data_IF_179163243494
#
_entry.id   IF_179163243494
#
_cell.length_a   1.000
_cell.length_b   1.000
_cell.length_c   1.000
_cell.angle_alpha   90.00
_cell.angle_beta   90.00
_cell.angle_gamma   90.00
#
_symmetry.space_group_name_H-M   'P 1'
#
loop_
_entity.id
_entity.type
_entity.pdbx_description
1 polymer ?
#
# COMPACT_ATOMS: atom_id res chain seq x y z
N UNK A 1 -16.51 -24.85 33.41
CA UNK A 1 -15.98 -23.40 32.69
C UNK A 1 -14.81 -23.70 31.73
N UNK A 2 -14.56 -24.13 30.86
CA UNK A 2 -13.36 -24.01 29.63
C UNK A 2 -13.26 -22.46 29.71
N UNK A 3 -12.43 -22.02 29.50
CA UNK A 3 -11.70 -21.01 29.41
C UNK A 3 -11.55 -20.64 27.97
N UNK A 4 -12.53 -20.06 27.47
CA UNK A 4 -12.46 -20.00 25.74
C UNK A 4 -11.47 -18.83 25.38
N UNK A 5 -10.26 -19.36 25.09
CA UNK A 5 -8.84 -18.91 24.02
C UNK A 5 -9.57 -17.56 23.74
N UNK A 6 -8.81 -16.80 23.78
CA UNK A 6 -9.32 -15.72 23.00
C UNK A 6 -8.74 -15.76 21.46
N UNK A 7 -9.30 -15.51 20.69
CA UNK A 7 -8.80 -15.52 19.19
C UNK A 7 -7.18 -14.80 19.17
N UNK A 8 -6.69 -13.74 19.48
CA UNK A 8 -5.04 -13.56 19.10
C UNK A 8 -4.66 -14.77 19.75
N UNK A 9 -4.76 -15.19 20.89
CA UNK A 9 -4.06 -16.66 21.11
C UNK A 9 -4.16 -17.78 20.06
N UNK A 10 -5.44 -17.66 19.73
CA UNK A 10 -5.51 -18.92 17.94
C UNK A 10 -4.69 -18.14 17.27
N UNK A 11 -4.70 -17.06 16.85
CA UNK A 11 -3.90 -16.42 15.47
C UNK A 11 -2.15 -16.75 15.54
N UNK A 12 -2.11 -16.35 17.21
CA UNK A 12 -0.52 -16.53 17.19
C UNK A 12 0.15 -18.33 16.90
N UNK A 13 -0.79 -19.00 17.89
CA UNK A 13 -0.75 -20.23 17.81
C UNK A 13 -0.39 -20.63 16.11
N UNK A 14 -1.58 -20.47 15.46
CA UNK A 14 -1.52 -20.90 13.86
C UNK A 14 -0.45 -20.32 12.97
N UNK A 15 0.21 -19.13 13.32
CA UNK A 15 1.35 -18.40 12.99
C UNK A 15 2.88 -19.08 12.92
N UNK A 16 2.72 -19.80 14.27
CA UNK A 16 3.91 -20.18 14.86
C UNK A 16 4.38 -21.51 13.71
N UNK A 17 3.45 -22.33 13.03
CA UNK A 17 3.72 -23.20 12.04
C UNK A 17 3.14 -23.02 10.14
N UNK A 18 3.04 -21.44 10.43
CA UNK A 18 2.62 -20.91 9.03
C UNK A 18 4.11 -20.56 8.35
N UNK A 19 4.03 -21.04 6.72
CA UNK A 19 5.26 -20.72 5.97
C UNK A 19 4.64 -19.62 5.21
N UNK A 20 3.98 -19.18 5.36
CA UNK A 20 3.34 -18.25 3.78
C UNK A 20 4.50 -17.32 4.03
N UNK A 21 5.18 -16.77 2.95
CA UNK A 21 5.86 -15.60 2.59
C UNK A 21 5.68 -14.05 2.77
N UNK A 22 4.00 -13.99 2.56
CA UNK A 22 3.48 -12.91 2.71
C UNK A 22 3.81 -12.36 4.22
N UNK A 23 3.83 -12.92 5.17
CA UNK A 23 3.37 -12.46 6.97
C UNK A 23 5.00 -11.92 6.99
N UNK A 24 5.55 -11.84 6.16
CA UNK A 24 7.59 -11.82 6.36
C UNK A 24 7.50 -10.29 5.29
N UNK A 25 6.53 -9.98 4.56
CA UNK A 25 7.03 -9.30 3.92
C UNK A 25 6.84 -7.75 4.57
N UNK A 26 7.58 -6.67 4.18
CA UNK A 26 7.46 -5.60 4.35
C UNK A 26 6.19 -4.53 4.61
N UNK A 27 5.82 -4.28 5.45
CA UNK A 27 4.35 -3.01 5.78
C UNK A 27 5.31 -2.03 6.02
N UNK A 28 4.75 -0.95 4.94
CA UNK A 28 5.26 0.67 5.18
C UNK A 28 4.14 1.20 5.82
N UNK A 29 4.62 2.60 6.20
CA UNK A 29 3.61 3.49 6.86
C UNK A 29 3.56 4.72 5.80
N UNK A 30 1.95 4.86 5.80
CA UNK A 30 1.60 5.77 4.61
C UNK A 30 1.90 7.05 4.49
N UNK A 31 2.87 8.01 5.53
CA UNK A 31 3.61 8.71 4.95
C UNK A 31 5.33 8.41 4.05
N UNK A 32 5.20 6.99 4.79
CA UNK A 32 6.42 7.05 3.67
C UNK A 32 6.30 6.42 2.34
N UNK A 33 4.57 6.39 1.87
CA UNK A 33 4.19 5.67 1.09
C UNK A 33 4.03 7.12 -0.26
N UNK A 34 3.78 8.60 0.19
CA UNK A 34 2.76 9.43 -0.34
C UNK A 34 3.75 9.60 -1.64
N UNK A 35 4.71 9.76 -2.28
CA UNK A 35 5.58 9.92 -3.52
C UNK A 35 5.03 8.33 -4.16
N UNK A 36 4.56 7.63 -4.08
CA UNK A 36 4.24 6.16 -4.67
C UNK A 36 2.94 5.55 -4.49
N UNK A 37 1.82 6.54 -3.80
CA UNK A 37 0.26 6.41 -3.57
C UNK A 37 0.07 7.54 -3.79
N UNK A 38 -0.53 8.54 -3.02
CA UNK A 38 -1.35 9.76 -3.08
C UNK A 38 -0.85 10.62 -4.32
N UNK A 39 0.06 10.79 -4.14
CA UNK A 39 1.06 12.03 -5.08
C UNK A 39 1.04 10.80 -6.58
N UNK A 40 0.85 9.82 -6.55
CA UNK A 40 0.68 9.34 -8.09
C UNK A 40 -0.76 9.64 -8.38
N UNK A 41 -1.68 9.55 -7.36
CA UNK A 41 -3.31 9.64 -7.90
C UNK A 41 -3.18 11.31 -8.98
N UNK A 42 -4.46 10.83 -10.57
CA UNK A 42 -4.82 11.61 -10.75
C UNK A 42 -5.66 12.87 -9.91
N UNK A 43 -6.14 12.80 -8.92
CA UNK A 43 -6.62 13.73 -8.00
C UNK A 43 -6.00 14.59 -7.29
N UNK A 44 -4.88 13.94 -7.13
CA UNK A 44 -3.64 14.91 -6.71
C UNK A 44 -2.85 15.83 -7.64
N UNK A 45 -3.00 15.50 -8.89
CA UNK A 45 -1.98 15.84 -10.12
C UNK A 45 -3.19 16.65 -10.25
N UNK A 46 -4.09 16.49 -10.25
CA UNK A 46 -5.19 17.57 -11.35
C UNK A 46 -6.26 17.66 -10.34
N UNK A 47 -6.45 18.19 -9.00
CA UNK A 47 -7.42 18.07 -7.99
C UNK A 47 -8.08 19.15 -8.49
N UNK A 48 -7.78 20.89 -9.06
CA UNK A 48 -8.14 22.15 -9.59
C UNK A 48 -8.97 21.49 -11.07
N UNK A 49 -9.18 20.31 -11.97
CA UNK A 49 -9.99 20.25 -13.17
C UNK A 49 -10.94 19.34 -13.06
N UNK A 50 -12.00 19.48 -13.17
CA UNK A 50 -13.58 19.09 -13.21
C UNK A 50 -13.79 17.62 -13.81
N UNK A 51 -12.49 17.08 -14.21
CA UNK A 51 -12.26 16.03 -14.78
C UNK A 51 -11.96 14.94 -13.60
N UNK A 52 -11.44 15.56 -12.74
CA UNK A 52 -10.37 14.27 -11.37
C UNK A 52 -11.40 14.15 -10.37
N UNK A 53 -12.09 12.94 -10.65
CA UNK A 53 -12.93 12.34 -9.54
C UNK A 53 -12.25 11.92 -7.91
N UNK A 54 -12.30 12.93 -7.32
CA UNK A 54 -11.73 12.78 -5.80
C UNK A 54 -11.32 11.29 -5.47
N UNK A 55 -11.88 10.54 -5.53
CA UNK A 55 -12.10 9.20 -4.94
C UNK A 55 -13.69 8.06 -5.31
N UNK A 56 -13.46 6.91 -5.59
CA UNK A 56 -14.62 6.30 -5.61
C UNK A 56 -14.68 5.24 -4.79
N UNK A 57 -15.61 5.06 -4.07
CA UNK A 57 -15.94 4.03 -2.66
C UNK A 57 -16.46 2.70 -3.25
N UNK A 58 -15.73 1.61 -3.41
CA UNK A 58 -15.87 0.46 -3.75
C UNK A 58 -15.69 -0.75 -2.75
N UNK A 59 -16.69 -1.62 -2.55
CA UNK A 59 -16.39 -3.40 -2.06
C UNK A 59 -15.59 -4.19 -3.41
N UNK A 60 -14.85 -4.45 -2.42
CA UNK A 60 -13.88 -5.50 -3.54
C UNK A 60 -13.27 -6.57 -2.73
N UNK A 61 -13.43 -7.38 -3.03
CA UNK A 61 -12.13 -8.94 -2.84
C UNK A 61 -10.80 -8.19 -2.60
N UNK A 62 -10.04 -8.00 -1.71
CA UNK A 62 -9.04 -7.62 -1.60
C UNK A 62 -7.50 -8.79 -1.46
N UNK A 63 -6.80 -9.05 -2.30
CA UNK A 63 -5.47 -10.05 -1.88
C UNK A 63 -4.70 -9.10 -0.89
N UNK A 64 -4.24 -9.85 0.29
CA UNK A 64 -3.45 -9.57 1.65
C UNK A 64 -2.33 -8.73 1.09
N UNK A 65 -1.62 -9.52 0.13
CA UNK A 65 -0.72 -9.27 -0.87
C UNK A 65 -0.44 -8.01 -1.44
N UNK A 66 -1.63 -7.20 -1.51
CA UNK A 66 -2.08 -5.74 -2.36
C UNK A 66 -1.92 -4.31 -1.42
N UNK A 67 -2.12 -4.96 0.07
CA UNK A 67 -2.30 -4.14 1.21
C UNK A 67 -0.44 -3.85 1.69
N UNK A 68 -0.33 -2.77 1.51
CA UNK A 68 1.38 -2.22 1.34
C UNK A 68 1.91 -1.50 2.32
N UNK A 69 0.83 -0.78 3.18
CA UNK A 69 0.79 0.12 4.46
C UNK A 69 -0.41 -0.12 5.21
N UNK A 70 -0.14 0.72 6.43
CA UNK A 70 -0.84 1.23 7.38
C UNK A 70 -0.82 2.94 7.44
N UNK A 71 -1.91 3.47 7.97
CA UNK A 71 -1.89 4.69 8.44
C UNK A 71 -0.70 4.76 9.53
N UNK A 72 -0.93 4.24 10.60
CA UNK A 72 0.03 4.24 11.73
C UNK A 72 0.37 2.38 12.28
N UNK A 73 1.71 2.57 13.19
CA UNK A 73 1.70 1.51 13.77
C UNK A 73 1.92 1.32 15.34
N UNK A 74 1.52 2.52 16.21
CA UNK A 74 1.48 3.22 17.20
C UNK A 74 1.76 1.70 18.52
N UNK A 75 0.98 0.79 18.31
CA UNK A 75 1.12 -0.38 18.48
C UNK A 75 2.13 -1.34 18.77
N UNK A 76 2.90 -1.58 17.42
CA UNK A 76 4.29 -1.75 17.46
C UNK A 76 5.20 -0.90 16.34
N UNK A 77 5.65 0.17 17.43
CA UNK A 77 6.37 0.92 16.48
C UNK A 77 7.91 0.29 15.82
N UNK A 78 8.30 -0.21 16.57
CA UNK A 78 9.57 -0.79 15.39
C UNK A 78 9.41 -2.15 14.24
N UNK A 79 8.05 -2.62 14.71
CA UNK A 79 7.74 -4.00 13.32
C UNK A 79 7.41 -3.46 12.31
N UNK A 80 8.16 -4.27 11.41
CA UNK A 80 8.44 -4.05 9.71
C UNK A 80 7.62 -5.51 9.27
N UNK A 81 7.33 -6.24 9.57
CA UNK A 81 6.28 -7.42 8.75
C UNK A 81 4.83 -7.69 9.75
N UNK A 82 3.58 -8.47 8.85
CA UNK A 82 2.99 -8.49 9.27
C UNK A 82 3.04 -9.06 10.42
N UNK A 83 3.96 -10.29 10.91
CA UNK A 83 4.52 -11.42 11.98
C UNK A 83 4.53 -10.40 13.01
N UNK A 84 5.78 -9.47 12.75
CA UNK A 84 5.83 -8.71 13.90
C UNK A 84 5.14 -7.49 14.74
N UNK A 85 4.11 -7.16 13.46
CA UNK A 85 2.93 -6.74 13.88
C UNK A 85 1.91 -6.96 14.54
N UNK A 86 1.85 -8.36 14.63
CA UNK A 86 0.97 -9.42 15.21
C UNK A 86 1.25 -9.41 17.13
N UNK A 87 2.74 -9.29 17.19
CA UNK A 87 3.59 -9.66 18.22
C UNK A 87 2.78 -8.26 19.11
N UNK A 88 2.70 -7.12 18.70
CA UNK A 88 2.41 -5.75 19.22
C UNK A 88 0.51 -5.76 19.44
N UNK A 89 -0.03 -6.94 19.25
CA UNK A 89 -1.73 -6.63 19.43
C UNK A 89 -1.62 -7.24 20.48
N UNK A 90 -2.57 -6.72 21.34
CA UNK A 90 -3.70 -6.88 22.91
C UNK A 90 -4.76 -7.76 22.74
N UNK A 91 -5.41 -7.23 21.64
CA UNK A 91 -6.64 -8.42 21.34
C UNK A 91 -7.83 -7.64 22.51
N UNK A 92 -7.91 -7.15 23.18
CA UNK A 92 -9.01 -7.47 23.99
C UNK A 92 -10.18 -7.31 23.94
N UNK A 93 -11.09 -8.56 24.20
CA UNK A 93 -12.05 -8.81 23.64
C UNK A 93 -12.49 -9.50 22.90
N UNK A 94 -11.37 -10.22 21.77
CA UNK A 94 -11.58 -10.96 20.85
C UNK A 94 -11.76 -12.38 21.31
N UNK A 95 -12.92 -13.22 21.05
CA UNK A 95 -13.50 -14.15 21.21
C UNK A 95 -13.97 -15.25 19.65
N UNK A 96 -14.19 -15.89 19.35
CA UNK A 96 -14.29 -16.81 18.32
C UNK A 96 -15.46 -16.41 16.93
N UNK A 97 -15.85 -15.44 17.34
CA UNK A 97 -16.46 -14.41 16.35
C UNK A 97 -15.69 -13.29 15.59
N UNK A 98 -14.40 -12.80 16.42
CA UNK A 98 -13.33 -12.30 15.76
C UNK A 98 -12.64 -12.91 14.27
N UNK A 99 -12.62 -14.37 14.43
CA UNK A 99 -12.07 -15.24 13.64
C UNK A 99 -13.07 -15.39 12.43
N UNK A 100 -14.59 -15.39 12.93
CA UNK A 100 -15.55 -15.75 11.74
C UNK A 100 -15.61 -14.57 10.96
N UNK A 101 -15.30 -12.98 11.80
CA UNK A 101 -15.67 -11.87 11.10
C UNK A 101 -13.80 -11.92 10.05
N UNK A 102 -13.30 -12.70 10.25
CA UNK A 102 -11.98 -12.57 9.27
C UNK A 102 -11.85 -13.20 7.91
N UNK A 103 -13.10 -14.07 8.11
CA UNK A 103 -13.54 -15.05 7.10
C UNK A 103 -14.79 -14.58 6.28
N UNK A 104 -15.67 -13.53 6.98
CA UNK A 104 -16.80 -13.23 6.16
C UNK A 104 -16.47 -12.26 5.05
N UNK A 105 -17.74 -11.93 4.14
CA UNK A 105 -17.67 -10.56 3.75
C UNK A 105 -17.63 -9.48 4.26
N UNK A 106 -17.12 -8.65 4.86
CA UNK A 106 -16.39 -7.29 5.55
C UNK A 106 -17.56 -6.34 5.29
N UNK A 107 -17.74 -6.16 4.21
CA UNK A 107 -18.64 -4.59 3.53
C UNK A 107 -18.20 -3.13 4.82
N UNK A 108 -19.34 -3.14 5.24
CA UNK A 108 -19.43 -1.87 6.58
C UNK A 108 -19.66 -2.53 7.92
N UNK A 109 -19.51 -3.99 7.88
CA UNK A 109 -19.64 -4.24 8.56
C UNK A 109 -18.65 -3.90 10.49
N UNK A 110 -19.03 -3.67 11.11
CA UNK A 110 -18.29 -3.76 12.86
C UNK A 110 -17.66 -4.90 13.15
N UNK A 111 -16.42 -4.54 13.27
CA UNK A 111 -15.68 -5.44 14.12
C UNK A 111 -15.81 -6.05 15.52
N UNK A 112 -16.01 -7.06 15.95
CA UNK A 112 -17.07 -7.37 16.65
C UNK A 112 -15.90 -7.73 18.33
N UNK A 113 -15.94 -6.42 18.19
CA UNK A 113 -15.15 -6.18 19.31
C UNK A 113 -15.15 -5.04 20.38
N UNK A 114 -15.31 -5.11 21.36
CA UNK A 114 -15.97 -4.11 22.62
C UNK A 114 -14.89 -1.91 22.18
N UNK A 115 -15.49 -1.53 22.27
CA UNK A 115 -15.34 -0.09 21.29
C UNK A 115 -14.52 -0.19 20.10
N UNK A 116 -14.95 -0.92 18.97
CA UNK A 116 -14.15 -1.12 17.89
C UNK A 116 -15.55 -0.09 17.20
N UNK A 117 -15.00 0.87 16.75
CA UNK A 117 -15.42 1.89 15.45
C UNK A 117 -15.47 1.43 14.02
N UNK A 118 -16.42 1.52 13.51
CA UNK A 118 -16.90 1.35 12.01
C UNK A 118 -16.05 -0.26 11.80
N UNK A 119 -16.14 0.05 10.47
CA UNK A 119 -15.69 -1.76 9.39
C UNK A 119 -14.53 -1.52 8.95
N UNK A 120 -13.70 -2.53 8.49
CA UNK A 120 -12.26 -2.03 7.85
C UNK A 120 -12.26 -1.33 6.94
N UNK A 121 -11.29 -0.26 6.24
CA UNK A 121 -11.45 0.61 5.59
C UNK A 121 -9.99 0.98 4.81
N UNK A 122 -10.01 1.00 3.63
CA UNK A 122 -8.35 0.73 2.70
C UNK A 122 -8.69 2.06 1.81
N UNK A 123 -7.63 2.62 1.38
CA UNK A 123 -7.76 3.65 0.36
C UNK A 123 -6.50 2.71 -0.71
N UNK A 124 -7.12 2.77 -1.94
CA UNK A 124 -6.44 2.44 -2.90
C UNK A 124 -5.84 2.95 -4.10
N UNK A 125 -4.51 2.98 -4.44
CA UNK A 125 -4.09 3.22 -5.40
C UNK A 125 -4.06 2.41 -6.59
N UNK A 126 -4.81 2.30 -7.56
CA UNK A 126 -4.63 1.47 -8.76
C UNK A 126 -4.73 0.07 -7.54
N UNK A 127 -3.60 -1.13 -8.53
CA UNK A 127 -3.15 -2.11 -7.05
C UNK A 127 -3.17 -2.55 -5.97
N UNK A 128 -2.45 -1.10 -5.47
CA UNK A 128 -1.67 -1.02 -3.37
C UNK A 128 -2.58 0.10 -3.00
N UNK A 129 -2.85 -0.83 -1.65
CA UNK A 129 -3.92 -0.59 -0.89
C UNK A 129 -2.90 -0.19 0.84
N UNK A 130 -3.76 0.93 1.23
CA UNK A 130 -3.53 1.17 2.51
C UNK A 130 -4.56 1.15 3.68
N UNK A 131 -4.30 0.73 4.53
CA UNK A 131 -5.22 0.75 6.10
C UNK A 131 -5.33 1.95 6.67
N UNK A 132 -6.59 2.67 6.44
CA UNK A 132 -7.07 3.92 6.75
C UNK A 132 -7.91 3.74 8.35
N UNK A 133 -8.55 2.61 8.10
CA UNK A 133 -9.26 2.80 9.42
C UNK A 133 -8.91 0.78 9.81
N UNK A 134 -8.89 0.20 11.18
CA UNK A 134 -8.82 -0.84 11.41
C UNK A 134 -7.57 -1.56 11.64
N UNK A 135 -6.23 -0.51 11.74
CA UNK A 135 -4.86 -1.74 11.73
C UNK A 135 -4.46 -2.86 12.67
N UNK A 136 -5.16 -2.78 13.37
CA UNK A 136 -5.01 -3.91 14.91
C UNK A 136 -6.02 -5.59 14.00
N UNK A 137 -7.57 -4.98 13.34
CA UNK A 137 -7.78 -6.34 12.75
C UNK A 137 -7.59 -6.24 11.64
N UNK A 138 -7.50 -5.42 10.74
CA UNK A 138 -6.14 -5.64 9.56
C UNK A 138 -4.95 -6.90 10.12
N UNK A 139 -3.93 -6.37 10.73
CA UNK A 139 -2.72 -6.86 10.68
C UNK A 139 -3.68 -8.62 11.37
N UNK A 140 -4.31 -8.61 12.46
CA UNK A 140 -4.60 -9.77 12.48
C UNK A 140 -5.73 -10.63 11.48
N UNK A 141 -6.35 -10.28 10.88
CA UNK A 141 -6.98 -10.82 10.52
C UNK A 141 -5.95 -11.40 8.92
N UNK A 142 -5.00 -10.47 8.39
CA UNK A 142 -3.75 -10.82 7.69
C UNK A 142 -3.08 -11.78 7.76
N UNK A 143 -3.13 -12.07 8.97
CA UNK A 143 -2.05 -12.86 9.69
C UNK A 143 -2.93 -14.50 9.84
N UNK A 144 -4.10 -14.27 9.82
CA UNK A 144 -5.04 -15.02 9.97
C UNK A 144 -5.45 -16.37 9.15
N UNK A 145 -5.60 -15.39 7.99
CA UNK A 145 -6.28 -15.64 6.69
C UNK A 145 -4.73 -16.26 5.82
N UNK A 146 -3.72 -15.97 6.16
CA UNK A 146 -2.73 -16.15 5.48
C UNK A 146 -2.06 -17.78 6.11
N UNK A 147 -2.50 -17.69 7.17
CA UNK A 147 -2.03 -19.18 7.73
C UNK A 147 -3.13 -20.37 7.72
N UNK A 148 -4.07 -19.89 6.73
CA UNK A 148 -5.22 -20.81 6.05
C UNK A 148 -5.35 -20.71 4.69
N UNK A 149 -4.94 -19.71 3.81
CA UNK A 149 -4.85 -19.17 2.68
C UNK A 149 -3.43 -19.14 1.91
N UNK A 150 -2.47 -18.95 2.80
CA UNK A 150 -1.14 -19.17 2.57
C UNK A 150 -1.02 -17.90 1.81
N UNK A 151 -0.11 -17.34 0.55
CA UNK A 151 0.51 -16.22 -0.24
C UNK A 151 -0.84 -15.34 -0.82
N UNK A 152 -1.36 -16.35 -1.23
CA UNK A 152 -3.23 -16.02 -1.95
C UNK A 152 -4.16 -15.28 -0.55
N UNK A 153 -3.80 -15.29 0.28
CA UNK A 153 -5.29 -14.64 1.29
C UNK A 153 -5.55 -13.86 0.75
N UNK A 154 -6.94 -13.37 0.69
CA UNK A 154 -7.59 -12.66 0.46
C UNK A 154 -9.10 -12.30 1.33
N UNK A 155 -9.02 -10.74 1.67
CA UNK A 155 -10.01 -10.56 2.37
C UNK A 155 -11.39 -10.27 1.64
N UNK A 156 -12.89 -10.77 1.87
CA UNK A 156 -13.65 -10.30 1.18
C UNK A 156 -14.57 -8.78 1.01
N UNK A 157 -15.01 -8.32 0.70
CA UNK A 157 -15.81 -7.16 0.48
C UNK A 157 -15.61 -5.94 0.85
N UNK A 158 -14.08 -5.96 1.19
CA UNK A 158 -13.83 -4.75 1.99
C UNK A 158 -14.15 -3.29 0.96
N UNK A 159 -14.79 -2.46 1.95
CA UNK A 159 -14.87 -1.08 1.85
C UNK A 159 -13.44 -0.53 1.55
N UNK A 160 -13.07 -0.14 0.40
CA UNK A 160 -12.05 0.78 -0.47
C UNK A 160 -12.23 2.17 -1.11
N UNK A 161 -12.01 3.24 -0.56
CA UNK A 161 -11.62 4.42 -1.69
C UNK A 161 -10.84 4.41 -2.35
N UNK A 162 -11.40 4.33 -3.68
CA UNK A 162 -10.20 4.20 -4.60
C UNK A 162 -9.56 4.93 -5.92
N UNK A 163 -8.82 5.32 -5.68
CA UNK A 163 -8.02 6.78 -6.53
C UNK A 163 -7.40 6.19 -7.96
N UNK A 164 -8.10 6.57 -8.85
CA UNK A 164 -6.94 6.38 -10.00
C UNK A 164 -6.04 6.73 -10.00
N UNK A 165 -4.63 6.57 -10.99
CA UNK A 165 -3.43 6.34 -10.98
C UNK A 165 -3.30 6.77 -12.27
N UNK A 166 -1.81 7.85 -12.28
CA UNK A 166 -1.17 7.83 -13.39
C UNK A 166 -0.66 7.12 -13.84
N UNK A 167 -1.11 6.21 -14.86
CA UNK A 167 -0.64 4.41 -15.52
C UNK A 167 1.07 5.19 -16.13
N UNK A 168 1.34 6.16 -16.64
CA UNK A 168 2.49 6.45 -17.27
C UNK A 168 3.71 6.60 -15.74
N UNK A 169 3.46 7.03 -15.43
CA UNK A 169 4.47 7.44 -13.61
C UNK A 169 4.59 5.61 -13.11
N UNK A 170 3.54 4.47 -13.01
CA UNK A 170 3.65 3.32 -13.03
C UNK A 170 4.18 2.43 -13.71
N UNK A 171 4.12 2.82 -14.79
CA UNK A 171 4.51 1.89 -15.97
C UNK A 171 6.44 2.18 -15.42
N UNK A 172 6.32 3.32 -15.51
CA UNK A 172 8.31 3.32 -15.23
C UNK A 172 8.55 3.10 -14.17
N UNK A 173 7.79 3.54 -13.09
CA UNK A 173 8.44 2.34 -11.73
C UNK A 173 8.74 0.63 -11.94
N UNK A 174 7.58 0.05 -12.38
CA UNK A 174 7.64 -1.48 -13.07
C UNK A 174 8.60 -2.08 -13.94
N UNK A 175 8.98 -1.19 -14.67
CA UNK A 175 9.74 -1.11 -15.81
C UNK A 175 11.38 -1.10 -15.39
N UNK A 176 11.30 -0.30 -13.97
CA UNK A 176 12.52 0.22 -13.28
C UNK A 176 12.78 -0.94 -12.79
N UNK A 177 12.14 -1.41 -12.14
CA UNK A 177 12.31 -2.72 -11.02
C UNK A 177 12.36 -4.17 -11.67
N UNK A 178 11.73 -3.97 -13.06
CA UNK A 178 11.77 -5.96 -13.69
C UNK A 178 13.72 -5.45 -13.93
N UNK A 179 14.16 -4.40 -14.23
CA UNK A 179 15.39 -4.28 -14.77
C UNK A 179 16.76 -4.54 -13.83
N UNK A 180 16.43 -4.58 -12.29
CA UNK A 180 16.67 -5.02 -11.45
C UNK A 180 16.92 -3.50 -10.41
N UNK A 181 16.83 -2.25 -10.70
CA UNK A 181 16.87 -0.51 -10.45
C UNK A 181 15.85 -0.45 -9.31
N UNK A 182 16.83 0.49 -8.43
CA UNK A 182 16.06 1.08 -7.00
C UNK A 182 15.33 2.39 -7.70
N UNK A 183 14.20 2.28 -7.45
CA UNK A 183 13.32 3.71 -7.70
C UNK A 183 13.14 4.63 -6.34
N UNK A 184 13.29 5.61 -6.84
CA UNK A 184 12.95 6.93 -5.74
C UNK A 184 12.11 7.83 -6.66
N UNK A 185 11.00 8.79 -5.80
CA UNK A 185 10.20 9.61 -6.00
C UNK A 185 10.22 10.75 -5.29
N UNK A 186 10.27 11.86 -5.84
CA UNK A 186 10.11 13.58 -5.86
C UNK A 186 8.51 13.66 -5.80
N UNK A 187 7.48 14.45 -4.74
CA UNK A 187 6.72 15.23 -4.45
C UNK A 187 6.86 16.27 -4.12
N UNK A 188 6.11 17.58 -4.81
CA UNK A 188 5.86 18.79 -4.40
C UNK A 188 4.93 19.03 -3.29
N UNK A 189 5.15 20.31 -2.61
CA UNK A 189 4.33 20.65 -1.43
C UNK A 189 2.45 20.37 -1.50
N UNK A 190 2.49 20.31 -2.74
CA UNK A 190 0.62 19.39 -2.68
C UNK A 190 0.78 18.18 -2.72
N UNK A 191 2.17 17.54 -2.25
CA UNK A 191 2.27 15.76 -2.62
C UNK A 191 2.11 15.12 -3.54
N UNK A 192 2.23 16.11 -4.86
CA UNK A 192 2.08 15.62 -6.23
C UNK A 192 3.48 15.35 -6.85
N UNK A 193 3.34 13.67 -7.13
CA UNK A 193 4.83 12.96 -7.41
C UNK A 193 5.21 14.47 -8.79
N UNK A 194 6.41 14.47 -9.16
CA UNK A 194 6.52 15.56 -10.05
C UNK A 194 7.79 14.85 -10.76
N UNK A 195 8.68 13.55 -10.28
CA UNK A 195 10.14 13.22 -10.66
C UNK A 195 9.66 11.51 -10.32
N UNK A 196 10.65 11.13 -11.20
CA UNK A 196 10.90 9.71 -10.41
C UNK A 196 12.62 9.47 -10.86
N UNK A 197 13.40 8.80 -9.72
CA UNK A 197 14.36 8.49 -10.07
C UNK A 197 14.87 7.24 -10.01
N UNK A 198 15.34 6.36 -11.02
CA UNK A 198 15.71 5.03 -11.14
C UNK A 198 17.50 5.20 -10.58
N UNK A 199 17.67 4.06 -10.15
CA UNK A 199 19.07 3.74 -9.83
C UNK A 199 19.70 2.52 -9.88
N UNK A 200 21.08 2.02 -10.25
CA UNK A 200 21.79 1.09 -10.99
C UNK A 200 23.24 1.37 -10.12
N UNK A 201 24.23 0.66 -9.59
CA UNK A 201 25.19 0.77 -9.05
C UNK A 201 25.61 1.72 -9.81
N UNK A 202 25.40 1.53 -11.31
CA UNK A 202 27.19 2.41 -12.06
C UNK A 202 25.73 3.79 -12.90
N UNK A 203 24.65 4.08 -12.84
CA UNK A 203 23.89 5.23 -13.61
C UNK A 203 22.75 5.46 -12.69
N UNK A 204 22.35 7.00 -12.33
CA UNK A 204 21.12 6.90 -12.42
C UNK A 204 19.99 7.61 -13.92
N UNK A 205 18.77 7.31 -13.56
CA UNK A 205 18.20 7.74 -14.64
C UNK A 205 16.90 8.90 -14.20
N UNK A 206 16.30 9.72 -14.80
CA UNK A 206 15.37 10.58 -14.30
C UNK A 206 14.56 11.00 -15.59
N UNK A 207 12.82 11.18 -14.65
CA UNK A 207 11.45 10.81 -15.71
C UNK A 207 10.72 12.23 -14.62
N UNK A 208 10.22 13.15 -15.42
CA UNK A 208 9.30 14.26 -15.10
C UNK A 208 8.52 14.12 -15.79
N UNK A 209 7.31 13.66 -14.55
CA UNK A 209 6.29 13.78 -14.27
C UNK A 209 5.22 15.15 -14.83
N UNK A 210 4.44 14.99 -16.19
CA UNK A 210 3.62 16.30 -16.53
C UNK A 210 2.83 15.88 -16.42
N UNK A 211 1.23 16.06 -15.77
CA UNK A 211 0.17 15.57 -16.11
C UNK A 211 0.46 14.13 -15.57
N UNK A 212 -0.43 13.41 -17.23
CA UNK A 212 -0.16 11.91 -17.21
C UNK A 212 0.70 11.46 -17.99
N UNK A 213 1.81 12.46 -18.46
CA UNK A 213 2.72 12.09 -19.10
C UNK A 213 4.62 11.61 -18.11
N UNK A 214 4.68 11.30 -17.95
CA UNK A 214 6.01 10.95 -18.14
C UNK A 214 7.22 10.51 -19.20
N UNK A 215 8.15 11.52 -18.99
CA UNK A 215 9.22 11.71 -20.23
C UNK A 215 10.85 11.84 -19.38
N UNK A 216 11.93 11.08 -20.06
CA UNK A 216 12.79 10.62 -19.67
C UNK A 216 13.51 12.21 -19.75
N UNK A 217 14.56 12.32 -18.85
CA UNK A 217 15.18 13.96 -19.00
C UNK A 217 16.42 14.04 -18.66
N UNK A 218 16.86 14.32 -18.82
CA UNK A 218 18.64 14.87 -18.68
C UNK A 218 18.93 14.51 -17.03
N UNK A 219 20.26 14.01 -16.79
CA UNK A 219 20.11 14.07 -15.37
C UNK A 219 20.15 16.10 -14.99
N UNK A 220 19.16 16.14 -13.89
CA UNK A 220 19.14 17.99 -13.49
C UNK A 220 20.62 18.06 -12.69
N UNK A 221 20.85 19.49 -13.22
CA UNK A 221 21.44 20.66 -12.76
C UNK A 221 22.69 21.07 -13.85
N UNK A 222 22.33 20.35 -15.34
CA UNK A 222 23.25 20.75 -16.69
C UNK A 222 24.83 20.40 -16.06
N UNK A 223 25.81 21.17 -17.33
CA UNK A 223 27.17 20.78 -17.32
C UNK A 223 28.00 21.15 -15.55
N UNK A 224 27.46 21.70 -14.88
CA UNK A 224 28.19 22.11 -13.62
C UNK A 224 27.85 20.63 -12.85
N UNK A 225 26.79 20.11 -12.76
CA UNK A 225 26.59 18.85 -11.95
C UNK A 225 27.03 17.79 -12.82
N UNK A 226 27.38 17.50 -13.92
CA UNK A 226 27.73 16.41 -15.14
C UNK A 226 29.05 16.65 -14.81
N UNK A 227 29.94 17.62 -14.06
CA UNK A 227 31.23 17.83 -13.91
C UNK A 227 31.17 17.04 -12.34
N UNK A 228 30.37 17.54 -11.48
CA UNK A 228 30.40 16.75 -9.83
C UNK A 228 30.15 15.47 -9.71
N UNK A 229 29.07 14.67 -10.77
CA UNK A 229 29.24 13.36 -11.24
C UNK A 229 29.72 12.45 -11.43
N UNK A 230 31.12 13.13 -12.72
CA UNK A 230 32.23 12.42 -13.13
C UNK A 230 33.43 12.65 -11.68
N UNK A 231 33.49 13.21 -11.00
CA UNK A 231 34.37 13.72 -9.73
C UNK A 231 34.25 13.02 -8.09
N UNK A 232 32.74 12.43 -8.17
CA UNK A 232 31.96 11.70 -7.42
C UNK A 232 31.35 13.06 -6.38
N UNK A 233 31.26 14.04 -6.75
CA UNK A 233 30.45 15.02 -5.49
C UNK A 233 28.96 14.77 -5.59
N UNK A 234 28.68 15.65 -4.69
CA UNK A 234 27.31 15.28 -4.55
C UNK A 234 26.24 16.92 -5.82
N UNK A 235 25.59 16.33 -6.28
CA UNK A 235 24.80 17.21 -7.29
C UNK A 235 24.10 18.18 -6.29
N UNK A 236 23.13 19.47 -6.98
CA UNK A 236 22.26 20.14 -6.65
C UNK A 236 20.64 18.97 -6.69
N UNK A 237 20.70 17.75 -7.66
CA UNK A 237 19.73 16.40 -7.90
C UNK A 237 19.41 15.72 -6.46
N UNK A 238 21.17 16.05 -5.88
CA UNK A 238 20.86 14.88 -4.75
C UNK A 238 20.31 15.95 -3.09
N UNK A 239 20.30 16.78 -3.28
CA UNK A 239 19.50 17.99 -2.47
C UNK A 239 18.47 17.90 -2.28
N UNK A 240 17.63 17.24 -2.96
CA UNK A 240 16.18 16.92 -3.61
C UNK A 240 15.57 15.46 -2.16
N UNK A 241 14.67 15.82 -1.87
CA UNK A 241 14.37 15.06 -0.64
C UNK A 241 13.57 13.57 -1.64
N UNK A 242 14.21 13.29 -2.14
CA UNK A 242 13.50 11.45 -2.72
C UNK A 242 13.76 10.56 -1.79
N UNK A 243 11.89 10.41 -2.18
CA UNK A 243 11.57 8.84 -1.17
C UNK A 243 11.74 7.94 -1.72
N UNK A 244 12.58 6.71 -0.95
CA UNK A 244 12.30 5.30 -1.86
C UNK A 244 11.18 5.00 -1.91
N UNK A 245 11.04 3.91 -3.42
CA UNK A 245 9.89 2.85 -2.81
C UNK A 245 9.81 2.16 -3.48
N UNK A 246 9.39 1.34 -1.90
CA UNK A 246 9.34 -0.34 -1.86
C UNK A 246 9.46 -1.20 -2.72
N UNK A 247 9.99 -1.82 -3.05
CA UNK A 247 9.85 -3.03 -4.15
C UNK A 247 8.33 -3.58 -4.19
N UNK A 248 8.13 -3.89 -2.77
CA UNK A 248 6.63 -4.69 -2.55
C UNK A 248 5.51 -3.40 -3.06
N UNK A 249 5.38 -1.72 -3.02
CA UNK A 249 4.86 -1.39 -3.38
C UNK A 249 4.49 -1.09 -4.61
N UNK A 250 6.04 -1.26 -5.60
CA UNK A 250 6.15 -1.09 -6.88
C UNK A 250 5.22 -2.43 -7.72
N UNK A 251 5.52 -3.76 -6.49
CA UNK A 251 4.67 -4.83 -6.99
C UNK A 251 3.19 -4.46 -7.06
N UNK A 252 2.79 -4.21 -6.32
CA UNK A 252 1.40 -4.26 -5.99
C UNK A 252 0.81 -3.30 -6.89
N UNK A 253 1.22 -1.75 -7.08
CA UNK A 253 1.11 -1.19 -8.17
C UNK A 253 1.08 -1.51 -9.54
N UNK A 254 2.01 -2.70 -9.80
CA UNK A 254 1.79 -2.84 -11.24
C UNK A 254 1.01 -4.34 -11.14
N UNK A 255 0.55 -4.90 -10.43
CA UNK A 255 -0.08 -6.08 -10.35
C UNK A 255 -1.83 -5.92 -9.88
N UNK A 256 -2.36 -5.14 -10.75
CA UNK A 256 -3.69 -4.41 -10.48
C UNK A 256 -4.88 -5.15 -11.56
N UNK A 257 -4.52 -6.61 -12.13
CA UNK A 257 -5.46 -7.56 -12.71
C UNK A 257 -6.54 -7.88 -11.93
N UNK A 258 -6.15 -8.28 -10.24
CA UNK A 258 -7.11 -8.45 -9.49
C UNK A 258 -8.35 -7.64 -9.15
N UNK A 259 -7.77 -6.10 -9.50
CA UNK A 259 -8.78 -4.60 -9.47
C UNK A 259 -9.31 -4.82 -10.50
N UNK A 260 -9.03 -4.59 -11.83
CA UNK A 260 -9.43 -4.46 -12.99
C UNK A 260 -10.55 -5.58 -13.14
N UNK A 261 -10.34 -7.02 -12.94
CA UNK A 261 -11.25 -7.80 -13.12
C UNK A 261 -12.55 -7.99 -12.38
N UNK A 262 -12.12 -7.39 -10.69
CA UNK A 262 -13.58 -6.66 -9.92
C UNK A 262 -14.29 -5.46 -10.87
N UNK A 263 -13.29 -4.84 -11.67
CA UNK A 263 -13.88 -3.87 -11.69
C UNK A 263 -14.64 -4.11 -13.09
N UNK A 264 -14.11 -4.84 -13.96
CA UNK A 264 -15.00 -5.21 -15.61
C UNK A 264 -16.52 -6.01 -14.97
N UNK A 265 -16.18 -7.16 -13.79
CA UNK A 265 -17.01 -7.85 -13.76
C UNK A 265 -17.20 -7.76 -12.13
N UNK A 266 -17.92 -6.49 -11.42
CA UNK A 266 -17.97 -6.21 -10.18
C UNK A 266 -19.05 -7.67 -9.24
N UNK A 267 -18.81 -7.94 -8.07
CA UNK A 267 -19.58 -9.00 -7.23
C UNK A 267 -19.73 -8.23 -6.33
N UNK A 268 -19.97 -7.25 -6.24
CA UNK A 268 -20.93 -6.40 -5.04
C UNK A 268 -21.23 -5.15 -5.89
N UNK A 269 -22.37 -5.38 -5.65
CA UNK A 269 -22.98 -3.35 -5.79
C UNK A 269 -22.34 -2.41 -5.15
N UNK A 270 -22.10 -1.04 -5.70
CA UNK A 270 -21.51 -0.14 -5.13
C UNK A 270 -21.93 0.29 -3.89
N UNK A 271 -20.98 1.26 -3.27
CA UNK A 271 -21.16 1.07 -1.67
C UNK A 271 -22.14 2.47 -1.56
N UNK A 272 -23.02 2.34 -0.89
CA UNK A 272 -24.15 3.61 -0.74
C UNK A 272 -23.33 5.15 -0.75
N UNK A 273 -23.79 5.81 -1.08
CA UNK A 273 -23.22 6.85 -1.39
C UNK A 273 -24.17 8.22 0.09
N UNK A 274 -22.95 8.13 0.80
CA UNK A 274 -23.22 8.65 2.36
C UNK A 274 -23.01 9.99 2.48
#
# INVERSE_FOLDING_TARGET
MTESRSALTIIRAALDHASASLLDRPVALDRDLIASTFGLSRYAAFRNEGSASASRTLYLDVPVRNIVGLFHRSFAPDARTWRELLAGLHGNGWGPETLRYFESELGDEHFPAPSAAYGLRLQGWGGALVCTNGMHRLVAGACWLATRQGDDATFRKVRVDYYALREQAVAVMTEAQRRGESVEALHNRDCVTVAIRTRTAKRFRYWRLDGEAAAEIPAPGGWPDRFRRCVGLPTRADKLLWQPVPPAVIDALGHDAWLREQLDNPCYPDAPRY
#
